data_IF_597117123170
#
_entry.id   IF_597117123170
#
_cell.length_a   1.000
_cell.length_b   1.000
_cell.length_c   1.000
_cell.angle_alpha   90.00
_cell.angle_beta   90.00
_cell.angle_gamma   90.00
#
_symmetry.space_group_name_H-M   'P 1'
#
loop_
_entity.id
_entity.type
_entity.pdbx_description
1 polymer ?
#
# COMPACT_ATOMS: atom_id res chain seq x y z
N UNK A 1 16.08 -27.87 -1.54
CA UNK A 1 16.08 -29.04 -0.45
C UNK A 1 14.62 -28.92 0.44
N UNK A 2 14.33 -29.94 0.36
CA UNK A 2 13.35 -29.80 1.86
C UNK A 2 13.46 -30.81 3.35
N UNK A 3 13.23 -30.17 4.57
CA UNK A 3 13.62 -31.31 5.49
C UNK A 3 11.89 -32.18 5.40
N UNK A 4 11.23 -31.68 4.88
CA UNK A 4 9.95 -32.26 5.35
C UNK A 4 9.65 -33.56 4.44
N UNK A 5 9.78 -34.85 4.66
CA UNK A 5 10.08 -36.19 3.55
C UNK A 5 8.61 -36.56 3.03
N UNK A 6 7.44 -35.60 3.62
CA UNK A 6 5.75 -36.29 3.12
C UNK A 6 5.52 -35.16 1.93
N UNK A 7 6.35 -34.28 1.55
CA UNK A 7 5.84 -33.35 0.24
C UNK A 7 6.40 -33.67 -0.94
N UNK A 8 5.02 -33.82 -1.60
CA UNK A 8 5.25 -34.12 -3.46
C UNK A 8 5.68 -33.18 -3.72
N UNK A 9 7.11 -33.52 -5.03
CA UNK A 9 7.96 -32.49 -5.27
C UNK A 9 7.41 -31.72 -5.98
N UNK A 10 6.27 -31.79 -6.40
CA UNK A 10 5.62 -30.18 -6.89
C UNK A 10 5.32 -28.98 -5.97
N UNK A 11 4.87 -29.35 -4.26
CA UNK A 11 4.55 -28.92 -3.86
C UNK A 11 6.43 -27.98 -3.29
N UNK A 12 7.11 -28.60 -2.84
CA UNK A 12 8.71 -28.23 -3.15
C UNK A 12 8.72 -26.88 -3.87
N UNK A 13 9.00 -27.19 -5.08
CA UNK A 13 9.26 -26.24 -6.31
C UNK A 13 8.41 -25.18 -6.18
N UNK A 14 6.78 -25.08 -5.63
CA UNK A 14 5.66 -24.30 -5.11
C UNK A 14 6.31 -23.47 -4.29
N UNK A 15 6.72 -23.95 -3.16
CA UNK A 15 7.11 -23.23 -2.48
C UNK A 15 8.40 -22.47 -2.45
N UNK A 16 9.41 -22.81 -3.18
CA UNK A 16 10.41 -22.24 -4.01
C UNK A 16 10.06 -21.31 -4.15
N UNK A 17 9.34 -21.36 -5.29
CA UNK A 17 8.76 -19.94 -6.46
C UNK A 17 8.58 -18.98 -5.50
N UNK A 18 7.09 -19.43 -4.44
CA UNK A 18 6.56 -18.31 -3.34
C UNK A 18 7.76 -17.48 -2.72
N UNK A 19 8.66 -18.02 -2.12
CA UNK A 19 10.19 -17.56 -1.97
C UNK A 19 10.49 -15.57 -2.18
N UNK A 20 10.37 -15.35 -3.88
CA UNK A 20 10.06 -14.48 -4.93
C UNK A 20 9.63 -13.30 -3.62
N UNK A 21 8.51 -13.57 -3.44
CA UNK A 21 7.35 -12.88 -2.92
C UNK A 21 8.01 -11.85 -1.61
N UNK A 22 9.19 -12.36 -0.83
CA UNK A 22 10.15 -11.44 0.02
C UNK A 22 10.47 -10.12 -1.22
N UNK A 23 10.96 -10.65 -2.07
CA UNK A 23 11.79 -10.03 -2.81
C UNK A 23 10.67 -8.59 -3.00
N UNK A 24 10.05 -9.21 -3.79
CA UNK A 24 8.65 -7.84 -4.09
C UNK A 24 8.09 -6.92 -2.90
N UNK A 25 7.91 -7.72 -1.97
CA UNK A 25 8.26 -7.27 -0.25
C UNK A 25 9.37 -6.18 -0.11
N UNK A 26 10.29 -6.35 -0.37
CA UNK A 26 11.64 -5.42 -0.04
C UNK A 26 11.34 -4.23 -1.33
N UNK A 27 11.05 -4.64 -2.62
CA UNK A 27 11.35 -3.46 -3.75
C UNK A 27 9.81 -2.30 -3.93
N UNK A 28 8.68 -3.07 -3.27
CA UNK A 28 7.52 -1.99 -3.03
C UNK A 28 7.79 -1.28 -1.47
N UNK A 29 8.13 -2.27 -0.64
CA UNK A 29 8.65 -1.06 0.45
C UNK A 29 9.52 -0.09 0.47
N UNK A 30 11.22 -0.30 -0.46
CA UNK A 30 11.66 0.31 -0.93
C UNK A 30 11.22 2.05 -1.66
N UNK A 31 10.35 1.44 -2.61
CA UNK A 31 9.54 2.11 -3.83
C UNK A 31 8.72 3.26 -2.78
N UNK A 32 7.74 2.62 -2.38
CA UNK A 32 6.63 3.11 -1.54
C UNK A 32 6.32 4.00 -0.33
N UNK A 33 7.29 2.99 0.72
CA UNK A 33 7.89 3.48 1.86
C UNK A 33 8.59 3.61 2.11
N UNK A 34 9.98 4.37 1.22
CA UNK A 34 11.09 5.29 1.58
C UNK A 34 12.06 4.24 2.52
N UNK A 35 11.94 3.10 2.90
CA UNK A 35 13.29 2.16 3.05
C UNK A 35 14.65 2.24 2.11
N UNK A 36 15.41 2.49 2.59
CA UNK A 36 16.80 2.71 1.99
C UNK A 36 16.92 4.34 1.83
N UNK A 37 16.20 5.21 1.83
CA UNK A 37 15.86 7.27 1.66
C UNK A 37 15.62 7.45 2.86
N UNK A 38 15.98 7.03 3.78
CA UNK A 38 15.69 7.50 5.15
C UNK A 38 16.94 8.53 5.29
N UNK A 39 16.80 9.97 5.77
CA UNK A 39 17.81 10.72 5.95
C UNK A 39 18.49 11.27 7.83
N UNK A 40 18.16 9.65 8.05
CA UNK A 40 18.90 9.50 9.33
C UNK A 40 20.05 8.85 9.79
N UNK A 41 20.58 10.00 10.44
CA UNK A 41 22.73 9.71 10.76
C UNK A 41 22.55 8.77 11.68
N UNK A 42 21.87 8.09 12.56
CA UNK A 42 21.96 7.75 13.50
C UNK A 42 21.87 5.93 13.29
N UNK A 43 22.44 5.25 13.47
CA UNK A 43 22.11 3.44 13.27
C UNK A 43 21.31 2.97 13.73
N UNK A 44 20.85 3.59 15.60
CA UNK A 44 19.75 3.42 16.12
C UNK A 44 18.35 3.46 16.15
N UNK A 45 18.69 4.83 15.11
CA UNK A 45 17.66 4.80 14.56
C UNK A 45 17.05 4.14 13.05
N UNK A 46 18.11 3.63 12.15
CA UNK A 46 17.79 2.97 10.87
C UNK A 46 17.31 1.65 11.91
N UNK A 47 18.06 1.05 12.82
CA UNK A 47 17.62 -0.01 13.40
C UNK A 47 16.20 -0.05 13.74
N UNK A 48 15.58 0.77 14.17
CA UNK A 48 14.18 0.51 14.69
C UNK A 48 13.21 1.31 13.51
N UNK A 49 13.41 1.84 12.18
CA UNK A 49 12.54 2.46 11.43
C UNK A 49 12.26 1.52 10.27
N UNK A 50 13.27 0.62 10.08
CA UNK A 50 13.47 -0.32 8.85
C UNK A 50 12.06 -1.19 9.78
N UNK A 51 12.19 -1.85 10.52
CA UNK A 51 10.91 -2.78 11.08
C UNK A 51 9.58 -2.42 11.43
N UNK A 52 9.49 -1.01 11.84
CA UNK A 52 8.55 -0.38 11.75
C UNK A 52 7.92 -0.01 10.37
N UNK A 53 8.55 0.14 8.94
CA UNK A 53 8.06 0.52 7.69
C UNK A 53 7.95 -0.79 7.62
N UNK A 54 8.42 -2.33 7.90
CA UNK A 54 7.86 -3.44 7.25
C UNK A 54 6.57 -3.53 7.93
N UNK A 55 6.53 -3.45 9.25
CA UNK A 55 5.40 -3.25 9.93
C UNK A 55 4.05 -2.31 9.28
N UNK A 56 4.52 -1.53 9.04
CA UNK A 56 3.55 -0.82 8.00
C UNK A 56 3.20 -1.35 6.97
N UNK A 57 3.78 -1.37 6.02
CA UNK A 57 3.64 -2.83 4.98
C UNK A 57 2.86 -3.73 5.05
N UNK A 58 2.79 -4.86 6.28
CA UNK A 58 1.65 -5.15 6.49
C UNK A 58 0.36 -5.24 6.93
N UNK A 59 0.59 -3.66 7.73
CA UNK A 59 -0.78 -3.12 8.14
C UNK A 59 -1.83 -2.86 6.75
N UNK A 60 -0.63 -2.15 6.16
CA UNK A 60 -1.83 -1.45 4.51
C UNK A 60 -1.85 -3.04 3.96
N UNK A 61 -1.25 -4.27 3.69
CA UNK A 61 -1.68 -5.55 2.83
C UNK A 61 -3.14 -5.87 4.06
N UNK A 62 -2.78 -5.89 5.09
CA UNK A 62 -4.00 -6.91 5.90
C UNK A 62 -5.43 -5.97 5.08
N UNK A 63 -4.94 -4.28 5.13
CA UNK A 63 -6.64 -3.63 4.54
C UNK A 63 -7.00 -3.49 3.33
N UNK A 64 -5.59 -4.26 2.52
CA UNK A 64 -5.94 -4.12 1.35
C UNK A 64 -7.03 -5.19 1.02
N UNK A 65 -6.67 -6.30 1.93
CA UNK A 65 -7.46 -7.86 1.82
C UNK A 65 -8.77 -7.81 2.24
N UNK A 66 -9.19 -6.47 2.89
CA UNK A 66 -10.31 -6.34 3.56
C UNK A 66 -11.19 -5.06 2.39
N UNK A 67 -10.92 -4.75 1.77
CA UNK A 67 -11.21 -3.90 0.84
C UNK A 67 -11.08 -4.39 -0.56
N UNK A 68 -10.37 -5.33 -0.69
CA UNK A 68 -10.65 -6.51 -1.82
C UNK A 68 -12.07 -6.96 -2.14
N UNK A 69 -12.40 -7.78 -0.38
CA UNK A 69 -13.72 -8.28 0.20
C UNK A 69 -14.76 -7.63 -0.66
N UNK A 70 -14.58 -6.31 -0.31
CA UNK A 70 -15.19 -5.15 -0.93
C UNK A 70 -15.62 -4.54 -2.34
N UNK A 71 -14.75 -5.45 -2.96
CA UNK A 71 -15.11 -5.16 -4.28
C UNK A 71 -14.18 -4.18 -4.69
N UNK A 72 -13.15 -3.32 -4.29
CA UNK A 72 -12.21 -2.34 -4.55
C UNK A 72 -11.27 -2.81 -5.88
N UNK A 73 -11.93 -1.96 -6.97
CA UNK A 73 -10.82 -2.25 -8.18
C UNK A 73 -9.46 -1.62 -8.36
N UNK A 74 -8.70 -2.32 -9.10
CA UNK A 74 -6.86 -1.52 -8.62
C UNK A 74 -6.62 -0.80 -9.91
N UNK A 75 -6.25 0.75 -9.43
CA UNK A 75 -6.23 1.76 -10.23
C UNK A 75 -5.04 1.51 -11.55
N UNK A 76 -6.10 1.39 -12.62
CA UNK A 76 -5.21 1.28 -13.93
C UNK A 76 -5.37 2.53 -14.42
N UNK A 77 -3.94 2.86 -15.64
CA UNK A 77 -3.87 3.97 -16.58
C UNK A 77 -5.08 3.63 -17.58
N UNK A 78 -5.54 4.82 -18.13
CA UNK A 78 -6.96 4.76 -18.58
C UNK A 78 -6.27 3.82 -20.27
N UNK A 79 -5.08 3.70 -20.54
CA UNK A 79 -4.59 2.61 -21.63
C UNK A 79 -4.15 1.30 -21.35
N UNK A 80 -4.36 1.22 -20.03
CA UNK A 80 -4.15 -0.04 -19.55
C UNK A 80 -4.84 -0.82 -18.70
N UNK A 81 -5.35 -1.90 -18.81
CA UNK A 81 -6.49 -2.92 -18.03
C UNK A 81 -5.42 -3.40 -16.76
N UNK A 82 -5.47 -3.42 -16.04
CA UNK A 82 -4.86 -3.98 -14.50
C UNK A 82 -5.80 -4.62 -13.89
N UNK A 83 -5.58 -6.25 -14.15
CA UNK A 83 -6.42 -7.05 -13.59
C UNK A 83 -5.87 -7.30 -12.28
N UNK A 84 -4.87 -7.35 -12.21
CA UNK A 84 -4.32 -7.77 -10.60
C UNK A 84 -3.84 -6.20 -9.10
N UNK A 85 -4.22 -6.95 -8.16
CA UNK A 85 -4.29 -5.58 -7.63
C UNK A 85 -2.54 -5.62 -7.10
N UNK A 86 -1.94 -4.47 -7.14
CA UNK A 86 -0.19 -4.43 -6.67
C UNK A 86 -0.76 -3.53 -4.78
N UNK A 87 0.59 -3.59 -4.47
CA UNK A 87 0.80 -2.90 -3.32
C UNK A 87 0.86 -1.47 -3.54
N UNK A 88 1.14 -0.61 -4.45
CA UNK A 88 0.94 0.66 -5.03
C UNK A 88 -0.71 0.93 -4.83
N UNK A 89 -1.96 0.07 -5.26
CA UNK A 89 -2.94 0.08 -5.32
C UNK A 89 -4.00 -0.14 -4.01
N UNK A 90 -2.97 -1.00 -2.93
CA UNK A 90 -3.19 -1.38 -1.79
C UNK A 90 -2.81 0.47 -0.73
N UNK A 91 -1.88 0.83 -1.25
CA UNK A 91 -0.95 2.40 -0.20
C UNK A 91 -2.32 2.90 -0.91
N UNK A 92 -2.58 3.37 -2.04
CA UNK A 92 -3.30 4.23 -2.68
C UNK A 92 -4.56 4.24 -2.24
N UNK A 93 -5.62 3.15 -2.03
CA UNK A 93 -6.82 3.16 -1.57
C UNK A 93 -6.73 3.50 0.07
N UNK A 94 -5.71 3.01 0.88
CA UNK A 94 -6.07 2.71 2.01
C UNK A 94 -5.64 4.45 2.83
N UNK A 95 -4.64 5.30 1.77
CA UNK A 95 -4.73 6.96 1.76
C UNK A 95 -5.60 7.34 1.72
N UNK A 96 -6.23 6.73 0.55
CA UNK A 96 -7.91 7.28 -0.08
C UNK A 96 -8.29 7.25 1.15
N UNK A 97 -8.76 6.43 1.76
CA UNK A 97 -10.18 6.34 2.64
C UNK A 97 -9.25 7.17 4.24
N UNK A 98 -8.28 6.96 4.48
CA UNK A 98 -7.54 8.20 5.47
C UNK A 98 -7.95 9.32 5.35
N UNK A 99 -7.65 9.23 4.30
CA UNK A 99 -8.04 11.62 3.70
C UNK A 99 -9.16 11.42 3.88
N UNK A 100 -10.06 10.53 3.50
CA UNK A 100 -11.63 11.22 3.11
C UNK A 100 -12.33 11.51 4.55
N UNK A 101 -11.97 10.27 5.77
CA UNK A 101 -11.87 10.36 6.90
C UNK A 101 -11.29 11.90 7.94
N UNK A 102 -10.89 12.22 7.57
CA UNK A 102 -9.65 13.59 7.80
C UNK A 102 -10.36 14.77 7.27
N UNK A 103 -10.15 14.46 5.84
CA UNK A 103 -10.68 15.81 5.02
C UNK A 103 -12.23 16.32 5.80
N UNK A 104 -13.20 15.13 6.18
CA UNK A 104 -14.33 15.39 6.85
C UNK A 104 -14.53 15.99 7.72
N UNK A 105 -13.63 15.81 8.63
CA UNK A 105 -13.29 15.55 10.22
C UNK A 105 -13.34 16.88 10.53
N UNK A 106 -12.50 17.86 9.99
CA UNK A 106 -12.11 19.01 10.29
C UNK A 106 -12.53 20.09 10.04
N UNK A 107 -13.81 20.34 9.46
CA UNK A 107 -14.69 21.38 8.65
C UNK A 107 -15.96 21.82 10.18
N UNK A 108 -15.99 22.64 10.92
CA UNK A 108 -17.34 23.34 11.18
C UNK A 108 -17.66 23.57 9.66
N UNK A 109 -19.04 23.42 9.50
CA UNK A 109 -19.52 24.51 8.23
C UNK A 109 -19.24 25.60 8.30
N UNK A 110 -18.40 26.48 7.83
CA UNK A 110 -18.40 28.14 7.73
C UNK A 110 -18.97 28.28 6.81
N UNK A 111 -20.18 29.02 6.98
CA UNK A 111 -21.00 30.04 6.10
C UNK A 111 -20.61 30.91 5.29
N UNK A 112 -19.23 31.50 5.47
CA UNK A 112 -18.48 32.25 4.35
C UNK A 112 -17.25 31.72 3.61
N UNK A 113 -17.14 30.47 3.78
CA UNK A 113 -16.08 29.77 3.11
C UNK A 113 -17.11 28.87 1.92
N UNK A 114 -16.94 29.24 0.40
CA UNK A 114 -17.97 28.70 -0.32
C UNK A 114 -17.35 26.96 -0.82
N UNK A 115 -18.40 26.31 -0.08
CA UNK A 115 -18.30 25.07 -0.30
C UNK A 115 -17.30 24.52 -1.61
N UNK A 116 -15.88 23.64 -1.33
CA UNK A 116 -15.57 23.02 -2.72
C UNK A 116 -16.15 22.28 -2.93
N UNK A 117 -16.23 21.85 -4.67
CA UNK A 117 -16.87 20.88 -5.41
C UNK A 117 -16.42 19.70 -4.25
N UNK A 118 -17.31 18.67 -4.12
CA UNK A 118 -16.62 17.90 -3.72
C UNK A 118 -15.94 16.98 -4.87
N UNK A 119 -16.12 16.40 -6.19
CA UNK A 119 -15.70 15.93 -7.31
C UNK A 119 -14.39 16.76 -7.69
N UNK A 120 -14.17 18.20 -6.91
CA UNK A 120 -12.62 18.35 -7.53
C UNK A 120 -11.36 17.59 -6.78
N UNK A 121 -12.23 18.40 -5.44
CA UNK A 121 -11.56 17.30 -3.86
C UNK A 121 -11.26 15.88 -4.37
N UNK A 122 -12.16 15.20 -4.15
CA UNK A 122 -12.53 13.85 -5.01
C UNK A 122 -11.23 13.37 -5.82
N UNK A 123 -10.85 14.09 -6.62
CA UNK A 123 -10.11 13.61 -8.00
C UNK A 123 -8.51 14.23 -7.63
N UNK A 124 -8.34 15.40 -7.17
CA UNK A 124 -7.03 15.47 -6.29
C UNK A 124 -6.51 14.60 -5.35
N UNK A 125 -7.19 14.09 -4.85
CA UNK A 125 -6.88 13.33 -3.28
C UNK A 125 -6.79 11.83 -4.07
N UNK A 126 -7.86 11.66 -5.36
CA UNK A 126 -7.16 10.11 -6.17
C UNK A 126 -5.74 10.66 -6.65
N UNK A 127 -5.57 11.46 -7.25
CA UNK A 127 -4.42 11.96 -8.32
C UNK A 127 -2.92 11.95 -7.18
N UNK A 128 -3.36 12.08 -6.03
CA UNK A 128 -2.43 12.40 -4.43
C UNK A 128 -1.65 11.02 -3.93
N UNK A 129 -2.91 10.65 -3.64
CA UNK A 129 -2.82 9.07 -3.40
C UNK A 129 -2.70 7.99 -4.01
N UNK A 130 -2.58 7.75 -5.35
CA UNK A 130 -2.19 7.08 -6.46
C UNK A 130 -0.76 7.63 -7.15
N UNK A 131 -0.35 9.07 -6.96
CA UNK A 131 1.20 9.62 -7.10
C UNK A 131 1.70 8.78 -6.36
N UNK A 132 2.85 7.57 -7.02
CA UNK A 132 3.57 6.51 -6.32
C UNK A 132 5.44 6.64 -7.41
#
# INVERSE_FOLDING_TARGET
MSTNVNLEPAQIIAYFVRRWQIEVTFAETRAHLGVETQRQWNDKAIMRTTPSLLALYSLVTLWACDLLGHGVLPYAAAWYKKTEFTFSDAIGAVRMILWDQDIYRQHPPDPDIPETQPSRLKRMTQALCFAA
#
